data_IF_561855763189
#
_entry.id   IF_561855763189
#
_cell.length_a   1.000
_cell.length_b   1.000
_cell.length_c   1.000
_cell.angle_alpha   90.00
_cell.angle_beta   90.00
_cell.angle_gamma   90.00
#
_symmetry.space_group_name_H-M   'P 1'
#
loop_
_entity.id
_entity.type
_entity.pdbx_description
1 polymer ?
#
# COMPACT_ATOMS: atom_id res chain seq x y z
N UNK A 1 -5.68 -16.88 -9.97
CA UNK A 1 -4.71 -16.04 -8.77
C UNK A 1 -4.85 -14.93 -8.45
N UNK A 2 -4.06 -13.91 -9.88
CA UNK A 2 -4.06 -12.65 -9.53
C UNK A 2 -5.65 -11.62 -9.16
N UNK A 3 -6.57 -12.43 -9.95
CA UNK A 3 -7.88 -12.06 -9.65
C UNK A 3 -8.43 -10.84 -8.73
N UNK A 4 -7.68 -11.22 -7.74
CA UNK A 4 -7.66 -10.90 -6.68
C UNK A 4 -6.83 -9.48 -5.91
N UNK A 5 -6.11 -9.17 -7.29
CA UNK A 5 -5.13 -7.76 -6.95
C UNK A 5 -5.30 -7.10 -8.07
N UNK A 6 -5.42 -5.37 -7.72
CA UNK A 6 -4.99 -4.25 -9.17
C UNK A 6 -4.05 -4.06 -9.00
N UNK A 7 -3.33 -3.78 -10.49
CA UNK A 7 -2.13 -3.74 -10.39
C UNK A 7 -1.99 -1.77 -10.76
N UNK A 8 -1.41 -1.50 -9.92
CA UNK A 8 -1.12 0.19 -9.70
C UNK A 8 0.55 0.31 -10.83
N UNK A 9 0.50 1.34 -11.60
CA UNK A 9 1.73 1.43 -12.08
C UNK A 9 1.96 3.40 -12.02
N UNK A 10 3.12 2.87 -11.34
CA UNK A 10 3.43 4.67 -10.83
C UNK A 10 4.51 5.31 -11.85
N UNK A 11 3.95 6.12 -12.65
CA UNK A 11 5.03 6.71 -14.04
C UNK A 11 6.24 7.40 -13.24
N UNK A 12 5.92 8.25 -12.48
CA UNK A 12 7.06 9.17 -11.69
C UNK A 12 8.16 8.65 -10.84
N UNK A 13 8.00 7.24 -10.73
CA UNK A 13 9.51 6.66 -9.75
C UNK A 13 9.66 5.42 -10.82
N UNK A 14 8.68 5.03 -11.75
CA UNK A 14 8.77 3.81 -12.83
C UNK A 14 9.21 2.68 -11.72
N UNK A 15 7.82 2.51 -11.13
CA UNK A 15 7.29 1.23 -10.11
C UNK A 15 5.95 0.77 -10.58
N UNK A 16 6.03 -0.40 -10.28
CA UNK A 16 4.70 -1.59 -10.87
C UNK A 16 4.23 -1.90 -9.20
N UNK A 17 3.48 -1.63 -8.48
CA UNK A 17 3.17 -2.83 -7.27
C UNK A 17 1.75 -3.23 -7.24
N UNK A 18 1.13 -4.10 -7.13
CA UNK A 18 -0.14 -4.72 -7.08
C UNK A 18 -0.58 -5.38 -5.45
N UNK A 19 -2.23 -4.43 -5.42
CA UNK A 19 -2.87 -4.08 -4.66
C UNK A 19 -3.75 -5.13 -3.90
N UNK A 20 -4.29 -5.14 -3.07
CA UNK A 20 -5.64 -6.32 -3.36
C UNK A 20 -7.13 -5.43 -3.58
N UNK A 21 -7.53 -5.78 -4.14
CA UNK A 21 -8.76 -5.48 -5.01
C UNK A 21 -10.06 -4.84 -3.98
N UNK A 22 -9.87 -5.34 -2.51
CA UNK A 22 -11.16 -4.91 -1.42
C UNK A 22 -10.08 -4.35 -1.09
N UNK A 23 -9.20 -2.93 -1.21
CA UNK A 23 -8.89 -1.89 -0.97
C UNK A 23 -9.44 -0.58 -1.26
N UNK A 24 -10.30 0.37 -0.91
CA UNK A 24 -10.88 1.50 -1.27
C UNK A 24 -9.89 2.04 -2.45
N UNK A 25 -10.42 2.26 -3.55
CA UNK A 25 -9.92 3.02 -4.38
C UNK A 25 -9.40 4.28 -3.93
N UNK A 26 -9.57 4.97 -2.92
CA UNK A 26 -9.43 6.32 -2.25
C UNK A 26 -7.98 5.98 -1.54
N UNK A 27 -7.20 5.06 -1.37
CA UNK A 27 -6.10 4.41 -0.97
C UNK A 27 -4.91 4.66 -2.06
N UNK A 28 -5.13 4.79 -3.51
CA UNK A 28 -4.21 4.50 -4.61
C UNK A 28 -3.71 6.34 -4.31
N UNK A 29 -4.08 7.17 -3.63
CA UNK A 29 -3.65 8.61 -3.30
C UNK A 29 -2.49 8.32 -2.28
N UNK A 30 -3.04 7.74 -1.29
CA UNK A 30 -1.84 7.46 -0.28
C UNK A 30 -0.75 6.59 -0.61
N UNK A 31 -0.68 5.40 -1.23
CA UNK A 31 -0.50 4.68 -1.68
C UNK A 31 1.59 4.61 -2.26
N UNK A 32 1.07 6.13 -2.91
CA UNK A 32 2.85 7.04 -3.75
C UNK A 32 3.42 6.84 -2.53
N UNK A 33 2.95 8.10 -1.84
CA UNK A 33 4.07 8.43 -0.29
C UNK A 33 4.20 6.81 0.57
N UNK A 34 3.49 6.17 0.78
CA UNK A 34 3.61 4.94 1.77
C UNK A 34 4.75 4.34 1.31
N UNK A 35 4.73 3.83 -0.27
CA UNK A 35 5.44 2.77 -1.03
C UNK A 35 6.86 3.69 -1.21
N UNK A 36 6.90 4.50 -1.42
CA UNK A 36 8.25 5.25 -1.51
C UNK A 36 8.77 5.48 0.09
N UNK A 37 8.42 5.72 1.02
CA UNK A 37 8.81 5.56 2.60
C UNK A 37 9.09 4.00 2.94
N UNK A 38 8.36 3.43 2.27
CA UNK A 38 8.58 1.95 3.05
C UNK A 38 9.74 0.93 1.81
N UNK A 39 10.03 1.59 1.07
CA UNK A 39 11.54 1.51 0.02
C UNK A 39 12.66 1.89 0.40
N UNK A 40 12.18 3.59 1.04
CA UNK A 40 13.16 4.06 1.82
C UNK A 40 13.74 3.75 3.05
N UNK A 41 12.81 2.95 3.44
CA UNK A 41 12.92 3.30 5.12
C UNK A 41 13.52 1.56 5.76
N UNK A 42 12.74 0.97 4.57
CA UNK A 42 12.53 -0.29 5.71
C UNK A 42 13.17 -1.64 4.04
N UNK A 43 14.03 -1.35 3.72
CA UNK A 43 15.40 -2.30 2.58
C UNK A 43 15.18 -4.08 3.13
N UNK A 44 15.08 -3.77 4.42
CA UNK A 44 15.76 -5.43 4.85
C UNK A 44 13.83 -5.75 5.56
N UNK A 45 13.06 -5.50 5.90
CA UNK A 45 12.02 -5.91 6.57
C UNK A 45 10.79 -5.14 6.45
N UNK A 46 10.16 -5.11 5.52
CA UNK A 46 8.69 -3.89 5.20
C UNK A 46 7.95 -4.05 6.17
N UNK A 47 7.10 -2.74 7.06
CA UNK A 47 6.42 -3.20 7.81
C UNK A 47 5.32 -3.72 7.25
N UNK A 48 3.96 -4.08 8.21
CA UNK A 48 2.78 -4.21 7.66
C UNK A 48 2.18 -3.27 7.46
N UNK A 49 1.11 -3.49 6.62
CA UNK A 49 0.02 -2.11 6.01
C UNK A 49 -1.01 -2.28 6.12
N UNK A 50 -1.77 -2.08 7.25
CA UNK A 50 -3.30 -2.66 7.60
C UNK A 50 -4.44 -1.20 6.69
N UNK A 51 -5.61 -1.85 6.20
CA UNK A 51 -6.09 -0.64 5.14
C UNK A 51 -7.26 -1.00 5.23
N UNK A 52 -8.34 -0.82 6.01
CA UNK A 52 -9.75 -1.43 6.68
C UNK A 52 -9.77 -2.55 6.67
N UNK A 53 -8.76 -3.35 7.64
CA UNK A 53 -8.97 -5.01 8.19
C UNK A 53 -7.74 -5.80 7.14
N UNK A 54 -7.69 -4.94 5.89
CA UNK A 54 -6.78 -6.15 4.90
C UNK A 54 -5.63 -5.88 4.94
N UNK A 55 -4.52 -6.82 5.97
CA UNK A 55 -3.11 -6.61 6.78
C UNK A 55 -2.44 -7.48 5.15
N UNK A 56 -1.73 -6.64 5.02
CA UNK A 56 -0.56 -7.04 3.92
C UNK A 56 0.81 -6.58 4.31
N UNK A 57 1.93 -7.10 3.25
CA UNK A 57 2.95 -6.15 3.52
C UNK A 57 3.92 -6.05 2.09
N UNK A 58 4.95 -5.27 1.82
CA UNK A 58 5.30 -4.78 0.83
C UNK A 58 6.53 -6.06 0.13
N UNK A 59 6.39 -6.71 -0.25
CA UNK A 59 7.32 -7.68 -1.59
C UNK A 59 7.91 -7.66 -2.13
N UNK A 60 9.22 -6.92 -2.84
CA UNK A 60 9.68 -6.73 -3.87
C UNK A 60 10.13 -8.21 -4.46
N UNK A 61 9.81 -8.30 -5.66
CA UNK A 61 9.92 -9.39 -6.95
C UNK A 61 11.06 -9.00 -7.96
N UNK A 62 12.32 -9.90 -8.15
CA UNK A 62 12.80 -9.61 -9.03
C UNK A 62 12.48 -10.33 -10.37
N UNK A 63 12.06 -10.15 -11.53
CA UNK A 63 12.01 -10.99 -12.48
C UNK A 63 12.85 -10.57 -13.70
N UNK A 64 13.05 -11.54 -14.64
CA UNK A 64 13.85 -10.85 -16.24
C UNK A 64 13.23 -10.05 -16.63
N UNK A 65 12.33 -9.81 -16.65
CA UNK A 65 11.12 -8.59 -17.06
C UNK A 65 10.96 -7.24 -16.01
N UNK A 66 11.72 -7.62 -15.13
CA UNK A 66 12.14 -6.14 -14.04
C UNK A 66 11.67 -6.21 -12.74
N UNK A 67 11.59 -5.73 -12.20
CA UNK A 67 10.99 -5.40 -10.74
C UNK A 67 9.81 -5.09 -10.69
N UNK A 68 8.92 -5.64 -10.04
CA UNK A 68 7.56 -5.24 -8.82
C UNK A 68 7.54 -5.83 -7.58
N UNK A 69 6.54 -4.96 -7.05
CA UNK A 69 5.90 -5.23 -5.69
C UNK A 69 4.45 -5.70 -5.65
N UNK A 70 4.13 -6.45 -4.57
CA UNK A 70 3.48 -6.89 -4.71
C UNK A 70 2.65 -6.70 -2.67
N UNK A 71 1.71 -6.27 -1.98
CA UNK A 71 1.34 -5.92 -1.29
C UNK A 71 0.66 -7.55 -0.75
N UNK A 72 1.50 -8.47 -0.04
CA UNK A 72 1.10 -9.44 -0.09
C UNK A 72 0.20 -9.72 1.26
N UNK A 73 -1.12 -10.56 1.25
CA UNK A 73 -1.95 -10.64 2.54
C UNK A 73 -0.86 -11.37 4.00
N UNK A 74 -0.77 -11.15 5.25
CA UNK A 74 0.04 -11.47 6.06
C UNK A 74 -0.93 -11.88 7.01
N UNK A 75 -0.47 -13.26 7.45
CA UNK A 75 -1.05 -14.09 8.70
C UNK A 75 -1.21 -13.53 9.82
N UNK A 76 -2.29 -13.78 10.66
CA UNK A 76 -2.66 -12.96 12.10
C UNK A 76 -1.09 -13.24 12.96
N UNK A 77 -0.60 -14.25 13.08
CA UNK A 77 0.43 -14.60 13.67
C UNK A 77 1.76 -13.89 13.72
N UNK A 78 1.81 -13.10 12.31
CA UNK A 78 2.79 -12.33 11.69
C UNK A 78 2.83 -10.83 12.15
N UNK A 79 1.79 -10.35 12.38
CA UNK A 79 1.16 -9.16 13.09
C UNK A 79 1.44 -8.83 14.47
N UNK A 80 1.77 -10.11 15.50
CA UNK A 80 2.22 -9.48 16.92
C UNK A 80 3.17 -8.71 16.96
N UNK A 81 3.70 -7.93 17.71
CA UNK A 81 4.79 -7.47 17.85
C UNK A 81 5.36 -6.71 16.49
N UNK A 82 4.74 -7.03 15.49
CA UNK A 82 5.40 -6.48 14.33
C UNK A 82 5.03 -4.78 14.39
N UNK A 83 5.92 -3.76 13.35
CA UNK A 83 5.65 -2.62 13.03
C UNK A 83 4.99 -2.32 11.92
N UNK A 84 3.46 -1.52 11.99
CA UNK A 84 2.69 -1.86 11.07
C UNK A 84 1.83 -0.29 11.25
N UNK A 85 1.67 0.45 10.00
CA UNK A 85 0.90 1.16 9.52
C UNK A 85 -0.61 0.71 9.74
N UNK A 86 -1.58 1.27 10.56
CA UNK A 86 -2.99 1.20 10.57
C UNK A 86 -4.03 2.72 9.82
N UNK A 87 -4.11 2.02 8.89
CA UNK A 87 -4.75 3.20 7.89
C UNK A 87 -6.25 2.77 7.89
N UNK A 88 -7.51 3.66 7.98
CA UNK A 88 -8.66 3.67 7.72
C UNK A 88 -9.10 4.82 6.84
N UNK A 89 -9.55 3.91 5.67
CA UNK A 89 -10.27 5.03 4.58
C UNK A 89 -11.72 4.80 4.78
N UNK A 90 -12.42 5.76 5.32
CA UNK A 90 -13.61 5.87 4.97
C UNK A 90 -14.10 6.25 3.78
N UNK A 91 -15.34 4.94 3.65
CA UNK A 91 -16.48 4.84 1.93
C UNK A 91 -16.69 6.39 1.81
N UNK A 92 -17.38 7.14 2.96
CA UNK A 92 -18.36 8.39 2.42
C UNK A 92 -17.24 9.86 2.00
N UNK A 93 -16.12 9.59 1.74
CA UNK A 93 -15.15 10.55 1.59
C UNK A 93 -14.69 11.21 2.58
N UNK A 94 -14.98 10.77 4.28
CA UNK A 94 -14.29 11.14 5.59
C UNK A 94 -12.67 11.52 5.08
N UNK A 95 -12.04 11.86 6.19
CA UNK A 95 -10.54 12.38 6.36
C UNK A 95 -10.12 10.74 6.63
N UNK A 96 -8.78 10.46 5.63
CA UNK A 96 -8.29 9.31 5.96
C UNK A 96 -7.86 9.75 7.48
N UNK A 97 -7.53 8.44 8.20
CA UNK A 97 -6.62 8.48 9.47
C UNK A 97 -5.45 6.81 9.08
N UNK A 98 -4.71 7.18 9.94
CA UNK A 98 -3.54 6.59 9.71
C UNK A 98 -2.82 6.92 11.43
N UNK A 99 -2.66 5.15 11.70
CA UNK A 99 -1.62 5.16 13.04
C UNK A 99 -0.46 4.54 12.95
N UNK A 100 0.11 4.70 13.85
CA UNK A 100 1.40 3.52 13.43
C UNK A 100 1.79 2.75 14.68
N UNK A 101 1.76 1.31 14.90
CA UNK A 101 1.69 0.45 16.19
C UNK A 101 3.28 0.18 15.82
N UNK A 102 4.21 0.10 16.98
CA UNK A 102 5.19 -0.34 16.84
C UNK A 102 5.38 -1.46 18.02
N UNK A 103 5.63 -2.57 18.10
CA UNK A 103 6.19 -3.81 19.40
C UNK A 103 6.86 -3.10 20.52
N UNK A 104 7.27 -2.42 20.59
CA UNK A 104 7.96 -1.84 21.70
C UNK A 104 7.35 -0.19 21.89
N UNK A 105 7.33 -0.46 23.24
CA UNK A 105 6.76 0.92 23.89
C UNK A 105 6.77 1.93 23.35
N UNK A 106 5.36 2.26 23.18
CA UNK A 106 4.60 3.88 23.28
C UNK A 106 5.74 5.21 22.86
N UNK A 107 5.83 5.19 21.70
CA UNK A 107 5.93 7.01 21.60
C UNK A 107 5.08 7.11 20.71
N UNK A 108 3.83 7.35 20.61
CA UNK A 108 3.04 7.94 19.33
C UNK A 108 4.04 8.99 18.68
N UNK A 109 4.50 8.38 17.79
CA UNK A 109 4.78 9.39 16.71
C UNK A 109 3.96 10.08 16.02
N UNK A 110 3.32 11.52 16.38
CA UNK A 110 2.25 12.25 15.99
C UNK A 110 2.65 12.59 14.61
N UNK A 111 2.37 11.95 13.33
CA UNK A 111 3.08 11.64 12.30
C UNK A 111 1.80 12.85 12.20
N UNK A 112 2.15 14.32 11.79
CA UNK A 112 1.65 14.92 11.29
C UNK A 112 2.23 15.18 9.62
N UNK A 113 1.23 14.51 8.53
CA UNK A 113 1.79 14.52 7.50
C UNK A 113 1.58 16.33 6.91
N UNK A 114 2.32 16.55 6.33
CA UNK A 114 1.81 17.52 6.03
C UNK A 114 0.65 18.12 5.78
N UNK A 115 -0.43 19.07 5.85
CA UNK A 115 -1.68 19.00 5.28
C UNK A 115 -1.58 18.60 3.78
N UNK A 116 -2.08 17.86 3.65
CA UNK A 116 -2.33 17.59 2.03
C UNK A 116 -2.89 17.99 1.39
N UNK A 117 -2.06 19.27 0.68
CA UNK A 117 -2.26 20.38 -0.48
C UNK A 117 -3.13 19.47 -1.14
N UNK A 118 -4.38 19.12 -1.39
CA UNK A 118 -4.52 18.65 -2.74
C UNK A 118 -4.36 19.37 -3.74
N UNK A 119 -2.79 19.82 -4.07
CA UNK A 119 -2.44 19.64 -5.52
C UNK A 119 -2.62 18.25 -6.08
N UNK A 120 -3.65 18.52 -6.90
CA UNK A 120 -4.21 17.92 -7.80
C UNK A 120 -3.07 17.27 -8.82
N UNK A 121 -2.20 16.14 -8.13
CA UNK A 121 -1.19 15.76 -9.02
C UNK A 121 -2.06 14.84 -10.12
N UNK A 122 -1.91 15.32 -11.14
CA UNK A 122 -2.32 15.04 -12.55
C UNK A 122 -1.83 13.30 -12.49
N UNK A 123 -3.16 12.52 -12.15
CA UNK A 123 -3.11 10.81 -12.41
C UNK A 123 -3.21 10.73 -13.66
N UNK A 124 -2.23 10.53 -14.46
CA UNK A 124 -1.94 10.34 -15.86
C UNK A 124 -2.99 9.16 -16.48
N UNK A 125 -2.53 8.38 -15.54
CA UNK A 125 -3.42 7.38 -16.18
C UNK A 125 -3.43 5.72 -15.09
N UNK A 126 -4.77 5.42 -14.36
CA UNK A 126 -4.84 4.09 -13.87
C UNK A 126 -5.43 3.53 -14.55
N UNK A 127 -4.73 2.14 -15.36
CA UNK A 127 -5.05 0.96 -15.93
C UNK A 127 -5.48 -0.25 -14.31
N UNK A 128 -6.57 0.26 -14.65
CA UNK A 128 -7.61 -1.06 -13.52
C UNK A 128 -7.58 -1.63 -14.27
N UNK A 129 -6.79 -3.42 -14.22
CA UNK A 129 -6.70 -4.47 -14.87
C UNK A 129 -7.25 -5.09 -14.21
N UNK A 130 -9.04 -5.12 -14.17
CA UNK A 130 -9.55 -6.64 -14.24
C UNK A 130 -9.83 -7.50 -14.98
N UNK A 131 -8.49 -8.70 -14.72
CA UNK A 131 -8.20 -9.59 -15.53
C UNK A 131 -9.18 -10.60 -15.71
N UNK A 132 -10.71 -10.77 -16.39
CA UNK A 132 -10.77 -12.16 -16.61
C UNK A 132 -10.10 -13.22 -17.63
N UNK A 133 -8.88 -14.38 -16.88
CA UNK A 133 -8.42 -14.88 -17.48
C UNK A 133 -9.32 -15.43 -18.49
N UNK A 134 -9.05 -15.65 -19.85
CA UNK A 134 -9.06 -17.01 -20.55
C UNK A 134 -7.97 -16.53 -21.64
N UNK A 135 -7.20 -17.37 -21.96
CA UNK A 135 -6.07 -17.64 -22.90
C UNK A 135 -6.50 -19.22 -23.23
N UNK A 136 -6.78 -19.71 -23.85
CA UNK A 136 -6.87 -20.96 -24.77
C UNK A 136 -5.83 -20.64 -25.69
#
# INVERSE_FOLDING_TARGET
MFDQYAIIMHEKLDLIYMVPNEWPARTEMLLMDLVEKIIEQFEVSSPIVRINDVSTRLIRYSSPGGVYYVFDRVAKKEIIGAYAYDIVVPEDGGAIRLEITSGSTLSPAIWSPSPLQCTLGHVDQIYRYFSPPKLR
#
